data_IF_881722176523
#
_entry.id   IF_881722176523
#
_cell.length_a   1.000
_cell.length_b   1.000
_cell.length_c   1.000
_cell.angle_alpha   90.00
_cell.angle_beta   90.00
_cell.angle_gamma   90.00
#
_symmetry.space_group_name_H-M   'P 1'
#
loop_
_entity.id
_entity.type
_entity.pdbx_description
1 polymer ?
#
# COMPACT_ATOMS: atom_id res chain seq x y z
N UNK A 1 41.66 -22.38 12.53
CA UNK A 1 41.62 -21.97 11.07
C UNK A 1 40.45 -22.93 10.42
N UNK A 2 39.51 -21.60 10.14
CA UNK A 2 37.72 -21.95 9.81
C UNK A 2 37.97 -22.31 8.40
N UNK A 3 37.81 -23.59 8.49
CA UNK A 3 37.67 -23.93 7.03
C UNK A 3 36.14 -23.49 6.93
N UNK A 4 36.52 -22.43 5.36
CA UNK A 4 34.68 -22.23 5.24
C UNK A 4 34.72 -23.21 3.89
N UNK A 5 33.87 -23.87 4.25
CA UNK A 5 33.10 -24.99 3.27
C UNK A 5 31.95 -24.28 2.24
N UNK A 6 32.48 -23.52 1.27
CA UNK A 6 31.28 -23.40 0.02
C UNK A 6 31.04 -24.06 -0.47
N UNK A 7 29.95 -24.35 -0.94
CA UNK A 7 28.35 -25.05 -2.02
C UNK A 7 29.50 -25.00 -3.12
N UNK A 8 29.78 -26.57 -3.68
CA UNK A 8 30.36 -26.51 -5.12
C UNK A 8 29.63 -27.21 -5.50
N UNK A 9 28.70 -27.10 -7.37
CA UNK A 9 28.10 -27.98 -7.75
C UNK A 9 28.56 -28.05 -8.73
N UNK A 10 28.18 -29.23 -9.52
CA UNK A 10 28.60 -30.03 -11.24
C UNK A 10 27.38 -29.12 -12.21
N UNK A 11 28.06 -28.12 -13.18
CA UNK A 11 26.76 -28.03 -14.51
C UNK A 11 27.02 -29.19 -15.29
N UNK A 12 25.99 -28.84 -16.52
CA UNK A 12 25.59 -29.84 -16.98
C UNK A 12 26.94 -30.58 -18.19
N UNK A 13 28.14 -29.97 -18.24
CA UNK A 13 29.37 -29.88 -19.00
C UNK A 13 30.00 -30.51 -18.10
N UNK A 14 29.52 -31.11 -16.82
CA UNK A 14 30.48 -32.27 -15.87
C UNK A 14 31.70 -31.14 -15.06
N UNK A 15 31.36 -29.62 -15.23
CA UNK A 15 32.55 -28.90 -14.49
C UNK A 15 32.09 -28.35 -13.13
N UNK A 16 33.43 -28.40 -12.20
CA UNK A 16 32.95 -27.79 -10.64
C UNK A 16 33.21 -26.76 -10.53
N UNK A 17 31.71 -25.83 -10.67
CA UNK A 17 31.91 -24.55 -10.28
C UNK A 17 31.50 -24.29 -8.72
N UNK A 18 32.28 -22.86 -8.38
CA UNK A 18 31.96 -22.76 -6.92
C UNK A 18 31.25 -21.42 -7.07
N UNK A 19 29.97 -21.46 -5.97
CA UNK A 19 29.34 -20.45 -6.08
C UNK A 19 29.61 -19.66 -5.17
N UNK A 20 30.12 -18.41 -5.85
CA UNK A 20 30.34 -17.35 -5.14
C UNK A 20 29.02 -17.22 -4.51
N UNK A 21 29.12 -17.40 -3.14
CA UNK A 21 27.74 -17.25 -2.10
C UNK A 21 26.92 -16.43 -2.83
N UNK A 22 26.10 -17.90 -2.74
CA UNK A 22 23.91 -17.47 -3.22
C UNK A 22 23.87 -16.25 -2.68
N UNK A 23 23.85 -14.80 -3.21
CA UNK A 23 23.11 -13.82 -2.77
C UNK A 23 21.88 -14.06 -2.10
N UNK A 24 21.99 -14.14 -0.75
CA UNK A 24 20.76 -14.01 0.39
C UNK A 24 19.68 -13.53 -0.39
N UNK A 25 18.45 -13.85 -0.31
CA UNK A 25 17.52 -12.68 -0.77
C UNK A 25 17.67 -11.74 0.07
N UNK A 26 17.77 -10.57 -0.28
CA UNK A 26 18.03 -9.51 0.72
C UNK A 26 16.67 -9.79 1.40
N UNK A 27 16.35 -9.65 2.69
CA UNK A 27 15.20 -9.97 3.36
C UNK A 27 14.40 -8.35 3.26
N UNK A 28 13.37 -8.40 2.24
CA UNK A 28 12.42 -6.88 1.64
C UNK A 28 12.02 -6.88 3.37
N UNK A 29 12.38 -5.43 3.40
CA UNK A 29 11.75 -4.83 4.86
C UNK A 29 10.44 -5.03 4.83
N UNK A 30 9.67 -5.96 5.38
CA UNK A 30 7.82 -5.95 4.72
C UNK A 30 7.40 -4.85 5.65
N UNK A 31 8.22 -3.89 6.57
CA UNK A 31 8.13 -2.54 7.32
C UNK A 31 7.81 -1.63 5.94
N UNK A 32 7.90 -1.76 4.75
CA UNK A 32 8.06 -0.96 3.58
C UNK A 32 6.53 -1.13 2.85
N UNK A 33 6.21 -2.17 3.07
CA UNK A 33 5.29 -2.95 2.25
C UNK A 33 3.88 -2.79 2.98
N UNK A 34 3.81 -2.82 4.33
CA UNK A 34 3.20 -2.37 5.11
C UNK A 34 2.83 -0.77 5.69
N UNK A 35 3.78 0.22 5.14
CA UNK A 35 3.51 1.56 4.78
C UNK A 35 2.87 2.00 3.54
N UNK A 36 3.19 1.39 2.67
CA UNK A 36 2.71 1.46 1.58
C UNK A 36 1.05 0.99 1.66
N UNK A 37 0.46 0.58 1.87
CA UNK A 37 -0.66 -0.44 1.65
C UNK A 37 -1.13 0.84 3.18
N UNK A 38 -0.86 1.12 4.20
CA UNK A 38 -1.70 2.14 4.84
C UNK A 38 -1.54 3.45 4.18
N UNK A 39 -0.64 3.81 3.35
CA UNK A 39 -0.89 5.35 2.73
C UNK A 39 -2.11 5.28 2.09
N UNK A 40 -2.59 4.45 1.11
CA UNK A 40 -3.34 3.86 0.27
C UNK A 40 -4.90 3.99 0.77
N UNK A 41 -4.55 3.39 1.93
CA UNK A 41 -6.22 3.32 2.92
C UNK A 41 -6.05 4.17 3.56
N UNK A 42 -5.12 5.68 4.09
CA UNK A 42 -5.82 6.69 4.51
C UNK A 42 -6.12 7.68 2.97
N UNK A 43 -5.67 7.58 1.95
CA UNK A 43 -5.90 8.13 0.84
C UNK A 43 -7.93 7.57 0.17
N UNK A 44 -8.27 6.53 0.80
CA UNK A 44 -9.69 6.17 0.83
C UNK A 44 -10.55 6.79 2.41
N UNK A 45 -9.85 6.68 3.39
CA UNK A 45 -10.40 7.23 4.61
C UNK A 45 -10.88 8.62 4.64
N UNK A 46 -10.05 9.55 4.40
CA UNK A 46 -9.76 10.83 4.43
C UNK A 46 -10.96 11.10 3.70
N UNK A 47 -11.41 11.34 2.88
CA UNK A 47 -12.15 11.95 1.68
C UNK A 47 -13.97 11.40 2.56
N UNK A 48 -13.60 9.92 2.43
CA UNK A 48 -15.01 9.49 3.07
C UNK A 48 -15.47 9.94 4.38
N UNK A 49 -14.30 10.38 5.24
CA UNK A 49 -14.77 10.55 6.68
C UNK A 49 -14.92 11.99 6.62
N UNK A 50 -14.16 12.76 6.29
CA UNK A 50 -14.52 14.23 6.19
C UNK A 50 -15.79 14.32 5.33
N UNK A 51 -16.11 13.94 4.29
CA UNK A 51 -17.70 13.82 3.95
C UNK A 51 -18.85 13.79 4.39
N UNK A 52 -18.79 12.50 5.89
CA UNK A 52 -19.76 12.01 6.56
C UNK A 52 -19.36 13.09 8.07
N UNK A 53 -18.13 13.93 8.44
CA UNK A 53 -19.17 14.21 9.47
C UNK A 53 -18.49 15.87 9.18
N UNK A 54 -18.61 16.20 7.80
CA UNK A 54 -18.97 17.21 6.80
C UNK A 54 -20.67 17.67 6.93
N UNK A 55 -20.66 16.50 6.61
CA UNK A 55 -22.27 16.16 5.98
C UNK A 55 -23.36 16.34 7.68
N UNK A 56 -22.78 15.65 8.15
CA UNK A 56 -23.06 15.42 10.13
C UNK A 56 -22.46 17.35 10.41
N UNK A 57 -22.35 18.19 10.52
CA UNK A 57 -22.04 19.02 10.70
C UNK A 57 -22.94 19.81 10.11
N UNK A 58 -23.12 19.92 8.88
CA UNK A 58 -24.28 20.57 7.95
C UNK A 58 -25.32 20.34 8.41
N UNK A 59 -25.99 18.98 8.22
CA UNK A 59 -26.95 18.82 8.79
C UNK A 59 -27.81 18.80 10.19
N UNK A 60 -26.87 18.94 11.14
CA UNK A 60 -27.22 19.37 12.23
C UNK A 60 -27.42 20.24 12.41
N UNK A 61 -26.70 21.36 11.84
CA UNK A 61 -26.24 23.28 11.75
C UNK A 61 -28.06 23.61 10.81
N UNK A 62 -28.15 23.11 10.18
CA UNK A 62 -29.75 23.43 9.29
C UNK A 62 -30.67 22.50 9.60
N UNK A 63 -30.65 21.62 10.92
CA UNK A 63 -31.96 20.89 11.06
C UNK A 63 -32.41 20.06 9.76
N UNK A 64 -31.44 19.86 8.84
CA UNK A 64 -31.91 19.05 7.80
C UNK A 64 -31.84 17.48 8.17
N UNK A 65 -32.57 16.57 7.64
CA UNK A 65 -32.91 15.40 7.37
C UNK A 65 -31.65 14.83 6.80
N UNK A 66 -30.49 13.74 6.57
CA UNK A 66 -29.26 13.57 6.58
C UNK A 66 -28.61 13.56 5.00
N UNK A 67 -29.28 14.33 4.23
CA UNK A 67 -28.74 14.96 2.96
C UNK A 67 -27.82 15.05 2.81
N UNK A 68 -26.98 16.02 3.65
CA UNK A 68 -25.81 16.56 3.75
C UNK A 68 -24.54 15.42 4.04
N UNK A 69 -25.37 14.28 4.44
CA UNK A 69 -24.36 13.42 5.02
C UNK A 69 -24.31 12.31 3.61
N UNK A 70 -25.43 12.35 3.15
CA UNK A 70 -25.34 10.93 2.00
C UNK A 70 -24.66 12.11 0.49
N UNK A 71 -24.87 13.14 0.01
CA UNK A 71 -24.18 13.98 -0.78
C UNK A 71 -22.61 13.85 -0.37
N UNK A 72 -22.04 14.24 0.93
CA UNK A 72 -20.90 13.88 0.99
C UNK A 72 -20.07 13.10 0.90
N UNK A 73 -20.67 11.46 1.06
CA UNK A 73 -20.58 10.37 1.50
C UNK A 73 -20.31 9.62 -0.08
N UNK A 74 -21.18 10.23 -1.12
CA UNK A 74 -21.29 10.01 -2.25
C UNK A 74 -20.12 10.63 -3.10
N UNK A 75 -19.84 11.98 -3.16
CA UNK A 75 -18.73 13.22 -3.22
C UNK A 75 -17.07 12.53 -2.54
N UNK A 76 -17.51 12.19 -1.13
CA UNK A 76 -16.07 11.17 -0.75
C UNK A 76 -15.74 9.84 -1.18
N UNK A 77 -17.08 9.26 -1.72
CA UNK A 77 -16.04 7.87 -2.11
C UNK A 77 -15.87 8.32 -4.10
N UNK A 78 -16.49 9.35 -4.86
CA UNK A 78 -15.71 9.65 -5.65
C UNK A 78 -14.49 10.23 -5.72
N UNK A 79 -14.17 11.45 -4.39
CA UNK A 79 -12.74 11.43 -4.36
C UNK A 79 -11.76 10.73 -4.07
N UNK A 80 -12.39 9.20 -3.45
CA UNK A 80 -11.58 8.29 -2.85
C UNK A 80 -11.35 7.60 -4.16
N UNK A 81 -11.93 7.36 -4.74
CA UNK A 81 -12.10 6.67 -6.14
C UNK A 81 -10.63 7.40 -6.77
N UNK A 82 -11.13 8.57 -7.43
CA UNK A 82 -10.34 9.98 -7.90
C UNK A 82 -8.98 9.84 -7.49
N UNK A 83 -8.85 9.88 -6.44
CA UNK A 83 -7.26 9.98 -5.84
C UNK A 83 -6.70 8.47 -5.56
N UNK A 84 -7.14 7.40 -6.25
CA UNK A 84 -6.95 6.45 -5.81
C UNK A 84 -6.50 5.91 -7.10
N UNK A 85 -7.12 6.22 -8.58
CA UNK A 85 -6.70 6.27 -9.97
C UNK A 85 -5.62 7.24 -10.33
N UNK A 86 -5.80 8.32 -9.35
CA UNK A 86 -4.56 9.18 -9.61
C UNK A 86 -3.51 8.53 -9.25
N UNK A 87 -3.10 8.00 -7.95
CA UNK A 87 -1.79 7.29 -7.74
C UNK A 87 -1.42 6.29 -8.02
N UNK A 88 -2.39 5.54 -8.89
CA UNK A 88 -2.27 3.87 -9.83
C UNK A 88 -1.26 4.86 -11.09
N UNK A 89 -2.00 6.09 -11.73
CA UNK A 89 -1.27 6.42 -13.20
C UNK A 89 -0.14 7.15 -12.74
N UNK A 90 0.10 7.54 -11.48
CA UNK A 90 1.74 8.65 -11.53
C UNK A 90 2.56 7.46 -11.13
N UNK A 91 2.56 6.29 -11.92
CA UNK A 91 4.15 5.22 -11.98
C UNK A 91 4.59 5.21 -12.99
#
# INVERSE_FOLDING_TARGET
MSTNKGIRYVDKGGDLRHQDKLKTPEKRSSDFDYMRYMNIGFYLMIPLLAGVFGGLFIDNKLHTRPAFVISGIILGAIASLYNLIKLTNEK
#
